data_IF_414464289806
#
_entry.id   IF_414464289806
#
_cell.length_a   1.000
_cell.length_b   1.000
_cell.length_c   1.000
_cell.angle_alpha   90.00
_cell.angle_beta   90.00
_cell.angle_gamma   90.00
#
_symmetry.space_group_name_H-M   'P 1'
#
loop_
_entity.id
_entity.type
_entity.pdbx_description
1 polymer ?
#
# COMPACT_ATOMS: atom_id res chain seq x y z
N UNK A 1 13.63 36.28 -4.27
CA UNK A 1 12.46 36.89 -4.37
C UNK A 1 11.80 36.36 -2.14
N UNK A 2 11.86 37.39 -2.07
CA UNK A 2 11.26 36.61 -0.49
C UNK A 2 9.61 35.85 -1.00
N UNK A 3 9.81 35.27 0.26
CA UNK A 3 8.47 34.08 0.28
C UNK A 3 7.50 35.02 0.65
N UNK A 4 6.40 34.99 0.47
CA UNK A 4 5.05 35.77 1.23
C UNK A 4 4.28 34.69 1.75
N UNK A 5 3.50 35.14 2.93
CA UNK A 5 2.72 34.16 2.87
C UNK A 5 1.27 33.66 1.60
N UNK A 6 1.28 34.64 1.14
CA UNK A 6 0.32 34.13 -0.17
C UNK A 6 0.80 32.80 -1.48
N UNK A 7 2.18 32.93 -1.05
CA UNK A 7 2.54 32.41 -1.94
C UNK A 7 3.33 30.53 -1.12
N UNK A 8 3.18 30.45 -0.08
CA UNK A 8 4.52 29.47 0.41
C UNK A 8 3.40 28.20 0.79
N UNK A 9 4.71 27.46 0.77
CA UNK A 9 3.99 25.97 0.82
C UNK A 9 2.85 25.89 1.77
N UNK A 10 3.48 26.09 2.72
CA UNK A 10 2.50 25.66 4.08
C UNK A 10 1.31 26.57 4.28
N UNK A 11 1.08 27.47 3.90
CA UNK A 11 0.04 28.61 3.70
C UNK A 11 -0.99 27.89 2.97
N UNK A 12 -0.99 27.42 1.48
CA UNK A 12 -1.62 26.83 0.64
C UNK A 12 -1.78 25.80 0.65
N UNK A 13 -0.60 24.95 1.17
CA UNK A 13 -0.81 23.34 0.92
C UNK A 13 -0.67 22.60 2.26
N UNK A 14 -1.51 23.12 3.29
CA UNK A 14 -0.67 22.66 4.82
C UNK A 14 -0.83 20.57 5.36
N UNK A 15 -1.92 20.34 4.29
CA UNK A 15 -1.91 18.83 4.33
C UNK A 15 -0.53 18.04 3.40
N UNK A 16 0.44 18.73 2.27
CA UNK A 16 1.63 18.34 1.82
C UNK A 16 2.76 18.81 2.58
N UNK A 17 2.34 20.38 3.54
CA UNK A 17 3.09 20.33 4.52
C UNK A 17 3.82 19.37 5.52
N UNK A 18 2.58 18.55 6.10
CA UNK A 18 2.40 18.01 7.30
C UNK A 18 3.22 16.57 6.63
N UNK A 19 3.44 16.33 5.72
CA UNK A 19 4.31 15.35 5.16
C UNK A 19 5.59 15.63 4.73
N UNK A 20 6.07 16.80 5.28
CA UNK A 20 7.53 17.08 5.27
C UNK A 20 8.42 16.18 5.82
N UNK A 21 9.33 15.85 5.48
CA UNK A 21 10.09 14.71 6.70
C UNK A 21 11.28 15.55 7.62
N UNK A 22 10.85 14.91 8.89
CA UNK A 22 11.26 15.89 10.08
C UNK A 22 12.74 15.80 10.27
N UNK A 23 13.49 15.25 9.71
CA UNK A 23 15.13 15.39 9.87
C UNK A 23 15.79 15.29 8.32
N UNK A 24 15.31 14.48 7.29
CA UNK A 24 16.16 14.16 6.30
C UNK A 24 16.06 15.68 5.36
N UNK A 25 16.03 16.84 5.57
CA UNK A 25 15.56 18.43 5.17
C UNK A 25 16.66 19.32 5.69
N UNK A 26 16.99 18.53 6.94
CA UNK A 26 18.04 19.42 7.84
C UNK A 26 17.63 20.04 8.08
N UNK A 27 17.62 21.77 8.14
CA UNK A 27 17.57 23.40 8.86
C UNK A 27 15.71 23.57 7.77
N UNK A 28 15.57 23.24 6.77
CA UNK A 28 14.72 23.40 5.87
C UNK A 28 13.41 23.20 6.15
N UNK A 29 12.81 24.01 6.10
CA UNK A 29 11.01 24.11 6.50
C UNK A 29 10.55 24.17 5.50
N UNK A 30 8.85 23.65 5.36
CA UNK A 30 8.26 24.22 4.57
C UNK A 30 7.50 25.36 4.23
N UNK A 31 7.96 26.39 5.28
CA UNK A 31 7.63 27.78 5.24
C UNK A 31 9.01 27.77 4.13
N UNK A 32 9.87 28.06 3.90
CA UNK A 32 10.99 28.25 3.50
C UNK A 32 10.88 28.07 1.63
N UNK A 33 9.95 27.45 1.29
CA UNK A 33 9.26 27.34 -0.19
C UNK A 33 8.46 27.65 -0.69
N UNK A 34 8.19 27.94 -2.30
CA UNK A 34 6.68 28.40 -2.62
C UNK A 34 6.64 27.36 -2.86
N UNK A 35 5.13 26.90 -3.01
CA UNK A 35 4.29 25.80 -3.45
C UNK A 35 4.77 24.93 -5.23
N UNK A 36 4.95 26.11 -5.87
CA UNK A 36 5.68 26.11 -7.29
C UNK A 36 7.04 25.63 -7.10
N UNK A 37 7.94 25.65 -6.49
CA UNK A 37 9.63 24.98 -5.99
C UNK A 37 9.55 23.82 -7.23
N UNK A 38 10.54 23.72 -8.30
CA UNK A 38 11.11 22.30 -8.66
C UNK A 38 12.53 21.58 -7.59
N UNK A 39 12.52 22.57 -6.49
CA UNK A 39 13.28 22.09 -5.35
C UNK A 39 13.17 20.18 -4.65
N UNK A 40 14.42 19.66 -5.00
CA UNK A 40 13.91 18.13 -4.43
C UNK A 40 14.41 18.07 -3.23
N UNK A 41 12.91 17.77 -2.10
CA UNK A 41 12.77 17.28 -0.73
C UNK A 41 12.50 15.95 -0.71
N UNK A 42 12.93 15.79 0.25
CA UNK A 42 11.96 14.28 1.24
C UNK A 42 10.52 14.56 2.02
N UNK A 43 9.81 13.76 1.54
CA UNK A 43 8.41 13.66 2.56
C UNK A 43 8.84 12.12 3.02
N UNK A 44 7.75 12.45 4.02
CA UNK A 44 7.32 11.30 4.95
C UNK A 44 6.33 11.13 4.49
N UNK A 45 5.91 10.00 4.54
CA UNK A 45 3.89 9.21 4.26
C UNK A 45 3.12 9.90 5.63
N UNK A 46 1.93 10.31 5.52
CA UNK A 46 0.99 10.89 6.71
C UNK A 46 0.48 9.62 6.98
N UNK A 47 0.56 8.16 6.70
CA UNK A 47 -0.49 7.35 6.19
C UNK A 47 1.00 5.88 6.92
N UNK A 48 1.90 6.46 6.85
CA UNK A 48 2.85 4.89 7.12
C UNK A 48 4.22 5.79 7.25
N UNK A 49 5.23 5.90 8.51
CA UNK A 49 6.43 6.43 8.40
C UNK A 49 7.31 5.79 7.78
N UNK A 50 7.02 4.52 7.48
CA UNK A 50 8.45 3.83 6.78
C UNK A 50 8.32 4.75 4.86
N UNK A 51 7.06 4.67 4.48
CA UNK A 51 7.11 5.37 3.42
C UNK A 51 7.87 6.49 2.94
N UNK A 52 8.94 6.39 2.70
CA UNK A 52 9.67 8.06 2.80
C UNK A 52 10.24 7.98 1.13
N UNK A 53 10.33 9.12 0.74
CA UNK A 53 10.43 9.21 -0.87
C UNK A 53 10.77 10.63 -0.86
N UNK A 54 11.88 11.05 -2.22
CA UNK A 54 12.41 12.40 -2.60
C UNK A 54 12.08 13.03 -3.65
N UNK A 55 10.70 13.95 -4.01
CA UNK A 55 10.18 14.39 -4.79
C UNK A 55 10.34 15.94 -5.31
N UNK A 56 10.17 16.51 -6.14
CA UNK A 56 9.72 17.85 -6.37
C UNK A 56 8.89 18.90 -5.30
N UNK A 57 8.77 19.83 -5.00
CA UNK A 57 7.52 20.05 -4.24
C UNK A 57 6.59 20.05 -4.84
N UNK A 58 6.86 20.78 -6.43
CA UNK A 58 5.52 21.43 -7.67
C UNK A 58 4.93 19.49 -8.08
N UNK A 59 5.72 18.57 -7.70
CA UNK A 59 4.90 17.35 -8.38
C UNK A 59 4.17 16.95 -7.48
N UNK A 60 4.16 17.80 -5.66
CA UNK A 60 3.15 17.22 -4.54
C UNK A 60 1.98 18.30 -5.00
N UNK A 61 2.03 19.64 -5.34
CA UNK A 61 1.07 20.23 -5.68
C UNK A 61 0.35 21.03 -6.47
N UNK A 62 1.31 21.53 -7.75
CA UNK A 62 0.72 21.43 -9.32
C UNK A 62 0.50 19.95 -10.16
N UNK A 63 0.86 18.44 -9.65
CA UNK A 63 0.93 17.24 -10.25
C UNK A 63 -0.77 16.20 -8.89
N UNK A 64 -0.32 16.80 -8.15
CA UNK A 64 -1.10 16.69 -7.00
C UNK A 64 -0.17 14.94 -6.83
N UNK A 65 0.90 14.74 -6.67
CA UNK A 65 1.31 13.38 -6.60
C UNK A 65 1.25 12.84 -5.43
N UNK A 66 0.85 11.98 -5.00
CA UNK A 66 1.06 11.36 -3.15
C UNK A 66 2.40 10.43 -3.10
N UNK A 67 2.27 10.02 -1.66
CA UNK A 67 3.42 8.80 -1.65
C UNK A 67 3.27 7.79 -2.97
N UNK A 68 4.60 7.29 -3.36
CA UNK A 68 4.65 6.09 -4.44
C UNK A 68 4.48 4.92 -3.95
N UNK A 69 4.51 4.35 -2.76
CA UNK A 69 4.35 3.54 -1.84
C UNK A 69 3.06 3.28 -1.81
N UNK A 70 2.38 4.04 -1.52
CA UNK A 70 0.49 3.98 -1.13
C UNK A 70 0.00 4.27 -2.64
N UNK A 71 0.91 4.83 -3.39
CA UNK A 71 0.05 4.86 -5.01
C UNK A 71 -0.02 3.31 -5.76
N UNK A 72 1.32 2.61 -4.85
CA UNK A 72 1.41 1.04 -5.69
C UNK A 72 0.23 0.03 -4.85
N UNK A 73 -0.47 0.32 -3.91
CA UNK A 73 -1.85 0.31 -3.18
C UNK A 73 -2.82 0.53 -3.77
N UNK A 74 -2.74 1.64 -4.12
CA UNK A 74 -3.90 2.61 -4.97
C UNK A 74 -5.36 2.41 -3.80
N UNK A 75 -5.04 2.62 -2.47
CA UNK A 75 -6.47 2.73 -1.70
C UNK A 75 -6.40 3.99 -1.08
N UNK A 76 -7.35 4.79 -0.51
CA UNK A 76 -7.88 5.39 0.22
C UNK A 76 -7.79 4.84 1.54
N UNK A 77 -7.19 5.50 2.21
CA UNK A 77 -7.01 4.66 4.08
C UNK A 77 -7.73 4.82 4.89
N UNK A 78 -8.21 6.35 4.39
CA UNK A 78 -9.66 6.59 5.30
C UNK A 78 -10.85 6.01 4.76
N UNK A 79 -10.88 5.62 3.54
CA UNK A 79 -11.70 4.81 2.95
C UNK A 79 -12.13 3.24 3.09
N UNK A 80 -13.45 2.83 2.95
CA UNK A 80 -13.57 1.10 3.28
C UNK A 80 -12.90 0.15 2.23
N UNK A 81 -12.03 -0.50 2.25
CA UNK A 81 -11.62 -1.25 1.87
C UNK A 81 -11.05 -2.81 2.01
N UNK A 82 -10.62 -3.84 1.10
CA UNK A 82 -10.45 -4.87 1.13
C UNK A 82 -9.24 -5.67 1.53
N UNK A 83 -8.95 -7.01 2.55
CA UNK A 83 -7.98 -7.25 2.50
C UNK A 83 -8.54 -9.14 1.69
N UNK A 84 -7.83 -8.90 0.29
CA UNK A 84 -7.68 -10.14 -0.08
C UNK A 84 -6.90 -11.19 -0.47
N UNK A 85 -7.40 -12.44 -0.31
CA UNK A 85 -6.19 -13.75 -0.45
C UNK A 85 -6.68 -14.09 -1.90
N UNK A 86 -5.45 -14.39 -2.52
CA UNK A 86 -5.94 -14.98 -3.77
C UNK A 86 -5.11 -16.73 -3.84
N UNK A 87 -5.67 -17.82 -4.41
CA UNK A 87 -5.05 -18.74 -5.05
C UNK A 87 -4.13 -18.44 -6.40
N UNK A 88 -3.12 -18.86 -5.92
CA UNK A 88 -2.10 -19.09 -7.48
C UNK A 88 -1.91 -20.28 -7.64
N UNK A 89 -2.51 -21.00 -8.65
CA UNK A 89 -2.77 -22.60 -8.84
C UNK A 89 -2.44 -23.03 -10.52
N UNK A 90 -2.48 -24.31 -10.80
CA UNK A 90 -2.16 -24.79 -12.39
C UNK A 90 -3.03 -26.61 -11.65
N UNK A 91 -2.97 -27.10 -13.00
CA UNK A 91 -3.73 -28.26 -12.62
C UNK A 91 -2.94 -29.05 -11.42
N UNK A 92 -1.99 -28.98 -11.30
CA UNK A 92 -1.42 -29.90 -10.11
C UNK A 92 -2.11 -29.47 -8.97
N UNK A 93 -2.79 -28.30 -8.48
CA UNK A 93 -3.22 -27.51 -7.31
C UNK A 93 -2.22 -26.18 -7.32
N UNK A 94 -2.44 -25.59 -5.62
CA UNK A 94 -1.90 -24.59 -5.38
C UNK A 94 -0.72 -24.46 -5.13
N UNK A 95 0.08 -23.43 -6.17
CA UNK A 95 1.17 -23.69 -6.03
C UNK A 95 1.43 -21.84 -5.04
N UNK A 96 1.07 -21.04 -4.70
CA UNK A 96 1.18 -19.52 -3.51
C UNK A 96 -0.43 -19.66 -3.25
N UNK A 97 -0.09 -18.71 -2.03
CA UNK A 97 -1.27 -18.39 -1.39
C UNK A 97 -0.13 -16.74 -1.45
N UNK A 98 -1.47 -15.72 -1.84
CA UNK A 98 -1.37 -14.37 -1.86
C UNK A 98 -2.14 -13.38 -1.14
N UNK A 99 -1.68 -12.32 -0.37
CA UNK A 99 -2.38 -11.79 0.35
C UNK A 99 -2.16 -10.23 -0.21
N UNK A 100 -3.18 -9.24 -0.09
CA UNK A 100 -3.27 -7.82 -0.29
C UNK A 100 -4.02 -6.97 -0.07
N UNK A 101 -4.08 -5.83 -0.10
CA UNK A 101 -5.05 -4.56 0.02
C UNK A 101 -5.47 -3.76 -1.69
N UNK A 102 -6.95 -4.04 -1.95
CA UNK A 102 -8.01 -3.33 -2.98
C UNK A 102 -9.07 -3.09 -2.50
N UNK A 103 -9.21 -2.34 -3.50
CA UNK A 103 -10.98 -2.00 -3.43
C UNK A 103 -11.66 -2.60 -4.87
N UNK A 104 -10.53 -3.47 -5.35
CA UNK A 104 -11.67 -4.49 -6.39
C UNK A 104 -10.26 -5.47 -6.48
N UNK A 105 -10.41 -6.77 -5.76
CA UNK A 105 -9.62 -7.73 -6.29
C UNK A 105 -9.54 -8.85 -7.15
N UNK A 106 -10.64 -8.56 -7.90
CA UNK A 106 -10.96 -9.49 -8.74
C UNK A 106 -9.71 -8.39 -10.44
N UNK A 107 -9.74 -7.35 -10.44
CA UNK A 107 -8.93 -6.28 -11.19
C UNK A 107 -7.71 -6.80 -11.00
N UNK A 108 -7.23 -6.43 -9.21
CA UNK A 108 -5.89 -7.29 -8.98
C UNK A 108 -5.73 -8.50 -9.57
N UNK A 109 -6.82 -9.28 -9.40
CA UNK A 109 -5.98 -10.56 -9.76
C UNK A 109 -6.09 -10.60 -11.39
N UNK A 110 -6.30 -10.15 -12.00
CA UNK A 110 -6.34 -10.11 -13.59
C UNK A 110 -4.94 -9.36 -13.80
N UNK A 111 -4.81 -8.27 -13.19
CA UNK A 111 -3.29 -8.06 -13.49
C UNK A 111 -2.04 -8.86 -13.09
N UNK A 112 -2.11 -9.50 -11.97
CA UNK A 112 -1.30 -10.20 -11.37
C UNK A 112 -1.18 -11.91 -12.33
N UNK A 113 -2.39 -12.29 -12.86
CA UNK A 113 -2.35 -13.63 -14.02
C UNK A 113 -1.59 -12.85 -15.05
N UNK A 114 -1.68 -11.49 -15.56
CA UNK A 114 -1.17 -10.62 -16.76
C UNK A 114 0.55 -11.21 -16.41
N UNK A 115 0.78 -10.51 -15.27
CA UNK A 115 2.50 -9.96 -15.09
C UNK A 115 2.70 -11.78 -14.53
N UNK A 116 2.24 -12.58 -14.15
CA UNK A 116 2.62 -14.12 -14.22
C UNK A 116 2.91 -14.69 -15.44
N UNK A 117 1.85 -14.41 -16.48
CA UNK A 117 2.22 -14.57 -18.07
C UNK A 117 3.36 -13.97 -18.85
N UNK A 118 3.35 -13.19 -18.42
CA UNK A 118 4.63 -12.09 -18.76
C UNK A 118 6.33 -12.66 -18.39
N UNK A 119 5.90 -13.25 -16.99
CA UNK A 119 6.98 -13.55 -16.76
C UNK A 119 7.43 -15.43 -17.07
N UNK A 120 6.63 -15.80 -17.74
CA UNK A 120 6.55 -17.12 -18.45
C UNK A 120 6.22 -17.96 -17.84
N UNK A 121 5.28 -17.62 -16.86
CA UNK A 121 4.40 -18.91 -16.11
C UNK A 121 2.89 -18.33 -16.09
N UNK A 122 2.74 -20.24 -16.75
CA UNK A 122 1.05 -20.46 -17.02
C UNK A 122 0.04 -20.89 -15.82
N UNK A 123 -0.29 -19.72 -15.22
CA UNK A 123 -1.05 -20.29 -13.70
C UNK A 123 -2.33 -19.36 -13.95
N UNK A 124 -3.13 -20.05 -13.21
CA UNK A 124 -4.50 -19.38 -12.98
C UNK A 124 -4.01 -18.47 -11.39
N UNK A 125 -5.45 -17.57 -11.63
CA UNK A 125 -5.00 -16.57 -10.27
C UNK A 125 -6.64 -15.91 -9.75
N UNK A 126 -6.92 -16.68 -8.83
CA UNK A 126 -8.28 -17.00 -8.40
C UNK A 126 -8.64 -16.14 -7.17
N UNK A 127 -9.19 -15.33 -6.89
CA UNK A 127 -9.37 -14.45 -5.71
C UNK A 127 -10.51 -15.86 -4.89
N UNK A 128 -9.81 -16.26 -3.08
CA UNK A 128 -10.35 -16.93 -2.96
C UNK A 128 -11.23 -16.53 -1.53
N UNK A 129 -10.69 -15.36 -1.00
CA UNK A 129 -11.51 -15.08 0.12
C UNK A 129 -10.78 -13.59 0.11
N UNK A 130 -11.98 -12.86 0.56
CA UNK A 130 -12.05 -11.03 1.12
C UNK A 130 -12.60 -10.67 2.36
N UNK A 131 -11.83 -10.00 2.86
CA UNK A 131 -12.45 -9.20 4.58
C UNK A 131 -12.98 -7.95 4.15
N UNK A 132 -14.08 -7.44 4.24
CA UNK A 132 -14.36 -5.97 4.03
C UNK A 132 -13.62 -4.92 5.39
N UNK A 133 -13.06 -3.73 5.55
CA UNK A 133 -12.94 -2.61 6.74
C UNK A 133 -13.27 -2.16 6.05
N UNK A 134 -14.08 -0.83 7.17
CA UNK A 134 -14.42 0.63 6.91
C UNK A 134 -13.62 1.52 6.68
N UNK A 135 -12.20 1.18 6.77
CA UNK A 135 -11.62 2.52 6.61
C UNK A 135 -9.89 0.85 6.08
N UNK A 136 -9.17 1.53 5.01
CA UNK A 136 -8.26 1.40 4.36
C UNK A 136 -6.80 1.08 5.59
N UNK A 137 -7.04 1.63 6.84
CA UNK A 137 -6.02 1.32 7.95
C UNK A 137 -6.09 0.25 8.26
N UNK A 138 -7.31 -0.06 8.84
CA UNK A 138 -7.35 -1.46 9.71
C UNK A 138 -7.24 -2.40 8.37
N UNK A 139 -7.25 -2.97 7.41
CA UNK A 139 -6.68 -3.39 6.47
C UNK A 139 -5.15 -3.44 5.98
N UNK A 140 -4.51 -2.47 6.15
CA UNK A 140 -3.28 -2.38 5.88
C UNK A 140 -2.36 -2.53 7.28
N UNK A 141 -3.03 -2.38 8.60
CA UNK A 141 -2.32 -3.07 9.54
C UNK A 141 -2.63 -4.69 9.34
N UNK A 142 -3.28 -5.09 9.30
CA UNK A 142 -3.82 -6.62 9.03
C UNK A 142 -2.53 -7.13 7.83
N UNK A 143 -2.39 -6.40 6.70
CA UNK A 143 -1.40 -6.84 5.80
C UNK A 143 0.56 -6.86 6.65
N UNK A 144 0.18 -5.59 7.19
CA UNK A 144 1.83 -5.83 7.91
C UNK A 144 1.86 -6.61 9.10
N UNK A 145 0.55 -6.33 9.79
CA UNK A 145 1.13 -7.62 10.64
C UNK A 145 1.40 -9.20 10.21
N UNK A 146 0.60 -9.76 8.81
CA UNK A 146 1.13 -10.66 8.12
C UNK A 146 2.53 -10.73 7.98
N UNK A 147 2.87 -10.08 7.13
CA UNK A 147 3.86 -9.48 6.46
C UNK A 147 5.25 -9.69 7.06
N UNK A 148 5.14 -9.56 8.61
CA UNK A 148 6.06 -10.09 9.39
C UNK A 148 5.78 -11.36 10.17
N UNK A 149 5.45 -12.20 9.59
CA UNK A 149 4.77 -13.44 10.16
C UNK A 149 5.57 -14.75 9.29
N UNK A 150 7.42 -14.75 9.03
CA UNK A 150 8.39 -15.50 8.41
C UNK A 150 7.89 -16.60 8.34
N UNK A 151 7.14 -17.36 9.80
CA UNK A 151 6.17 -18.92 9.87
C UNK A 151 5.84 -19.39 8.70
N UNK A 152 4.82 -17.94 8.14
CA UNK A 152 4.13 -18.65 7.07
C UNK A 152 4.24 -17.67 5.50
N UNK A 153 5.27 -17.28 5.45
CA UNK A 153 5.92 -16.42 4.07
C UNK A 153 6.95 -17.17 3.49
N UNK A 154 6.57 -17.20 2.14
CA UNK A 154 7.22 -18.07 1.10
C UNK A 154 8.37 -16.68 0.47
N UNK A 155 9.48 -16.95 -0.16
CA UNK A 155 10.34 -16.03 -0.96
C UNK A 155 10.54 -17.18 -2.51
N UNK A 156 10.28 -16.35 -3.49
CA UNK A 156 10.15 -17.12 -4.78
C UNK A 156 11.27 -16.58 -5.90
N UNK A 157 11.92 -16.79 -6.93
CA UNK A 157 13.01 -16.13 -7.65
C UNK A 157 12.27 -16.09 -8.83
N UNK A 158 10.87 -15.80 -8.87
CA UNK A 158 10.05 -15.32 -10.04
C UNK A 158 10.08 -14.22 -9.45
N UNK A 159 10.10 -13.41 -10.92
CA UNK A 159 9.81 -11.51 -10.53
C UNK A 159 8.15 -11.50 -11.34
N UNK A 160 7.07 -11.69 -10.64
CA UNK A 160 5.92 -11.10 -10.99
C UNK A 160 5.40 -9.67 -10.22
N UNK A 161 3.98 -9.15 -10.31
CA UNK A 161 3.38 -8.39 -9.41
C UNK A 161 3.06 -8.86 -8.26
N UNK A 162 3.79 -8.36 -7.00
CA UNK A 162 3.57 -8.90 -5.74
C UNK A 162 4.12 -10.17 -5.01
N UNK A 163 5.00 -10.62 -6.12
CA UNK A 163 5.78 -12.22 -5.68
C UNK A 163 6.57 -12.04 -3.93
N UNK A 164 6.25 -10.63 -3.55
CA UNK A 164 6.53 -10.03 -2.45
C UNK A 164 5.90 -10.30 -1.03
N UNK A 165 4.38 -10.51 -1.39
CA UNK A 165 3.20 -11.25 -0.82
C UNK A 165 2.82 -12.49 -0.70
N UNK A 166 3.45 -13.32 -1.04
CA UNK A 166 3.30 -14.58 -0.72
C UNK A 166 3.22 -15.59 0.49
N UNK A 167 2.84 -16.42 0.47
CA UNK A 167 2.29 -17.49 1.61
C UNK A 167 2.23 -18.99 1.30
N UNK A 168 3.01 -19.68 2.19
CA UNK A 168 2.63 -20.98 2.48
C UNK A 168 1.22 -21.78 2.53
N UNK A 169 0.66 -21.10 3.60
CA UNK A 169 -0.78 -21.72 3.16
C UNK A 169 -1.99 -20.03 3.97
N UNK A 170 -3.12 -20.48 3.30
CA UNK A 170 -4.04 -19.36 3.13
C UNK A 170 -4.10 -18.27 4.75
N UNK A 171 -3.24 -17.16 4.36
CA UNK A 171 -3.23 -15.97 5.50
C UNK A 171 -4.29 -15.65 6.23
N UNK A 172 -5.29 -15.61 5.95
CA UNK A 172 -6.69 -15.44 6.85
C UNK A 172 -7.51 -16.23 7.51
N UNK A 173 -7.09 -17.95 7.34
CA UNK A 173 -7.26 -18.60 7.85
C UNK A 173 -6.68 -18.94 8.86
N UNK A 174 -5.03 -18.86 8.50
CA UNK A 174 -4.21 -18.32 9.77
C UNK A 174 -4.07 -17.77 10.40
N UNK A 175 -4.52 -16.43 10.46
CA UNK A 175 -4.85 -15.16 11.03
C UNK A 175 -5.92 -15.17 11.94
N UNK A 176 -7.49 -16.24 11.38
CA UNK A 176 -8.39 -16.60 12.59
C UNK A 176 -7.90 -17.13 13.57
N UNK A 177 -7.32 -18.28 12.91
CA UNK A 177 -6.04 -18.91 14.47
C UNK A 177 -5.34 -19.07 15.01
N UNK A 178 -4.70 -18.10 14.72
CA UNK A 178 -3.78 -17.44 15.39
C UNK A 178 -4.67 -16.58 16.72
N UNK A 179 -5.90 -16.03 16.23
CA UNK A 179 -6.87 -14.84 17.26
C UNK A 179 -5.86 -13.39 16.51
N UNK A 180 -5.46 -13.26 15.54
CA UNK A 180 -5.08 -11.94 14.96
C UNK A 180 -6.36 -11.17 14.40
N UNK A 181 -7.31 -11.94 13.59
CA UNK A 181 -8.56 -11.52 13.52
C UNK A 181 -9.07 -11.73 14.58
N UNK A 182 -9.81 -11.19 15.15
CA UNK A 182 -10.97 -11.09 15.93
C UNK A 182 -12.01 -11.49 15.17
N UNK A 183 -13.49 -12.69 14.71
CA UNK A 183 -14.49 -12.34 14.46
C UNK A 183 -15.41 -11.96 15.22
N UNK A 184 -15.79 -9.93 14.66
CA UNK A 184 -16.82 -9.61 15.38
C UNK A 184 -18.01 -10.77 15.04
N UNK A 185 -18.80 -11.21 16.03
CA UNK A 185 -20.06 -12.39 15.74
C UNK A 185 -20.94 -11.03 15.24
N UNK A 186 -21.07 -11.53 14.00
CA UNK A 186 -22.32 -10.62 12.75
C UNK A 186 -23.19 -10.43 14.28
N UNK A 187 -23.85 -9.49 14.23
CA UNK A 187 -25.17 -9.04 14.81
C UNK A 187 -25.97 -9.72 13.72
N UNK A 188 -26.64 -10.56 14.09
CA UNK A 188 -27.95 -11.53 13.44
C UNK A 188 -29.13 -10.45 13.22
N UNK A 189 -29.40 -9.87 12.24
CA UNK A 189 -30.55 -9.00 12.23
C UNK A 189 -31.74 -9.88 13.22
#
# INVERSE_FOLDING_TARGET
MAISVTNRLSSLFPEVANEWHPTKNGNLSPDDFVYGSHKRVWWLCSNDSDHEWKTKIFQRTGKETGCPSCAKYGIDISAPTRFYVLRIENHAGIWWWKGGISVDPERRAGQIKSSLKSAGMLLDVVVHETIEYDTGKEALELEIALLHKEEIRISTKEVFSGCSELYSCNPLQWARESGLIVERKMKNA
#
